data_IF_479830426857
#
_entry.id   IF_479830426857
#
_cell.length_a   1.000
_cell.length_b   1.000
_cell.length_c   1.000
_cell.angle_alpha   90.00
_cell.angle_beta   90.00
_cell.angle_gamma   90.00
#
_symmetry.space_group_name_H-M   'P 1'
#
loop_
_entity.id
_entity.type
_entity.pdbx_description
1 polymer ?
#
# COMPACT_ATOMS: atom_id res chain seq x y z
N UNK A 1 26.63 -8.37 -57.31
CA UNK A 1 26.44 -8.18 -55.91
C UNK A 1 25.07 -7.98 -55.07
N UNK A 2 24.17 -7.41 -55.61
CA UNK A 2 22.67 -6.42 -54.74
C UNK A 2 22.60 -8.22 -54.78
N UNK A 3 21.82 -9.32 -55.29
CA UNK A 3 21.26 -10.33 -55.34
C UNK A 3 21.82 -11.14 -54.10
N UNK A 4 23.21 -11.06 -53.93
CA UNK A 4 23.81 -11.61 -52.53
C UNK A 4 23.73 -10.86 -51.60
N UNK A 5 24.02 -9.62 -52.10
CA UNK A 5 23.08 -8.87 -50.32
C UNK A 5 21.89 -9.23 -49.82
N UNK A 6 20.88 -9.40 -50.43
CA UNK A 6 19.78 -9.29 -50.05
C UNK A 6 19.29 -10.94 -49.60
N UNK A 7 20.16 -11.76 -50.05
CA UNK A 7 20.21 -13.42 -49.80
C UNK A 7 20.47 -13.60 -48.19
N UNK A 8 22.01 -12.74 -48.17
CA UNK A 8 22.49 -12.37 -46.82
C UNK A 8 22.00 -11.92 -45.60
N UNK A 9 20.93 -10.65 -45.83
CA UNK A 9 20.11 -10.20 -45.33
C UNK A 9 18.49 -11.18 -44.68
N UNK A 10 18.40 -11.60 -45.65
CA UNK A 10 16.99 -12.84 -45.14
C UNK A 10 17.88 -13.65 -44.42
N UNK A 11 19.04 -14.38 -44.79
CA UNK A 11 19.83 -15.74 -43.87
C UNK A 11 19.49 -14.57 -42.06
N UNK A 12 20.02 -13.34 -42.38
CA UNK A 12 20.38 -12.84 -40.81
C UNK A 12 19.12 -12.87 -40.52
N UNK A 13 18.00 -12.01 -41.09
CA UNK A 13 17.07 -11.66 -40.63
C UNK A 13 16.00 -12.99 -39.79
N UNK A 14 16.31 -14.58 -40.66
CA UNK A 14 15.98 -15.76 -40.07
C UNK A 14 16.67 -16.12 -38.82
N UNK A 15 17.65 -15.88 -38.99
CA UNK A 15 18.48 -16.27 -37.96
C UNK A 15 17.94 -15.89 -36.28
N UNK A 16 17.85 -14.32 -37.03
CA UNK A 16 17.12 -13.53 -35.12
C UNK A 16 15.81 -14.46 -34.52
N UNK A 17 15.18 -14.69 -35.71
CA UNK A 17 13.88 -14.79 -35.51
C UNK A 17 14.21 -16.11 -34.67
N UNK A 18 14.34 -17.06 -35.19
CA UNK A 18 15.09 -18.33 -34.76
C UNK A 18 15.67 -17.97 -33.25
N UNK A 19 16.30 -17.26 -33.04
CA UNK A 19 17.14 -16.80 -31.93
C UNK A 19 16.12 -16.36 -30.95
N UNK A 20 15.33 -15.57 -31.32
CA UNK A 20 14.42 -14.49 -30.41
C UNK A 20 13.30 -15.93 -30.12
N UNK A 21 12.83 -16.88 -30.98
CA UNK A 21 11.79 -17.90 -30.30
C UNK A 21 12.45 -18.90 -29.55
N UNK A 22 13.75 -19.28 -29.65
CA UNK A 22 14.23 -20.10 -28.40
C UNK A 22 14.22 -19.58 -27.22
N UNK A 23 15.00 -17.72 -27.27
CA UNK A 23 15.31 -17.22 -26.10
C UNK A 23 13.38 -17.24 -25.36
N UNK A 24 12.37 -17.29 -26.27
CA UNK A 24 11.40 -16.60 -25.38
C UNK A 24 10.64 -17.90 -25.12
N UNK A 25 11.08 -19.17 -26.03
CA UNK A 25 10.94 -20.82 -25.28
C UNK A 25 11.37 -21.54 -24.24
N UNK A 26 12.86 -20.84 -24.01
CA UNK A 26 13.17 -21.65 -22.95
C UNK A 26 13.80 -20.76 -21.84
N UNK A 27 13.76 -19.44 -21.62
CA UNK A 27 13.98 -18.49 -20.82
C UNK A 27 12.86 -18.01 -20.09
N UNK A 28 11.73 -17.60 -20.81
CA UNK A 28 10.23 -17.14 -20.68
C UNK A 28 9.63 -18.50 -20.34
N UNK A 29 9.61 -19.41 -20.29
CA UNK A 29 8.59 -20.71 -19.31
C UNK A 29 9.25 -21.50 -18.41
N UNK A 30 9.03 -21.28 -17.32
CA UNK A 30 9.68 -21.77 -16.60
C UNK A 30 8.96 -22.97 -15.68
N UNK A 31 9.19 -24.14 -17.04
CA UNK A 31 8.77 -25.34 -16.47
C UNK A 31 10.01 -26.20 -15.57
N UNK A 32 11.14 -25.43 -14.66
CA UNK A 32 11.76 -26.11 -13.96
C UNK A 32 11.93 -25.51 -12.71
N UNK A 33 11.75 -23.76 -12.29
CA UNK A 33 11.54 -23.40 -11.49
C UNK A 33 10.32 -23.69 -10.08
N UNK A 34 9.31 -24.67 -11.18
CA UNK A 34 7.66 -24.89 -10.69
C UNK A 34 7.77 -25.91 -9.55
N UNK A 35 8.77 -27.30 -10.02
CA UNK A 35 8.75 -28.22 -9.48
C UNK A 35 9.30 -28.21 -7.78
N UNK A 36 10.15 -27.46 -7.57
CA UNK A 36 10.60 -27.15 -5.98
C UNK A 36 9.56 -26.06 -5.08
N UNK A 37 9.02 -25.38 -5.49
CA UNK A 37 7.34 -24.47 -5.19
C UNK A 37 6.37 -25.53 -4.69
N UNK A 38 6.27 -26.60 -5.99
CA UNK A 38 4.83 -27.10 -5.82
C UNK A 38 5.47 -28.13 -4.66
N UNK A 39 6.31 -28.49 -4.34
CA UNK A 39 6.31 -30.24 -3.45
C UNK A 39 6.08 -29.14 -2.24
N UNK A 40 6.56 -28.55 -1.88
CA UNK A 40 6.33 -27.67 -0.56
C UNK A 40 4.41 -27.46 -0.45
N UNK A 41 4.46 -26.71 -1.46
CA UNK A 41 2.90 -26.32 -1.72
C UNK A 41 1.97 -27.28 -1.87
N UNK A 42 2.38 -28.77 -1.80
CA UNK A 42 1.96 -30.06 -2.04
C UNK A 42 1.83 -30.52 -0.54
N UNK A 43 2.21 -30.58 0.47
CA UNK A 43 2.93 -30.78 1.52
C UNK A 43 1.96 -30.18 2.72
N UNK A 44 2.20 -28.34 2.31
CA UNK A 44 0.85 -27.92 2.60
C UNK A 44 -0.42 -28.21 2.87
N UNK A 45 -0.84 -28.69 1.29
CA UNK A 45 -1.80 -28.68 0.81
C UNK A 45 -2.76 -30.05 1.68
N UNK A 46 -1.62 -31.91 1.67
CA UNK A 46 -2.21 -32.54 2.37
C UNK A 46 -2.37 -32.20 4.06
N UNK A 47 -1.52 -31.36 4.36
CA UNK A 47 -2.15 -30.92 6.01
C UNK A 47 -3.17 -29.94 5.93
N UNK A 48 -3.29 -29.07 5.55
CA UNK A 48 -4.80 -28.64 4.93
C UNK A 48 -6.36 -29.30 4.94
N UNK A 49 -5.58 -30.85 4.42
CA UNK A 49 -6.67 -31.51 3.88
C UNK A 49 -6.94 -32.65 4.95
N UNK A 50 -6.36 -33.12 5.65
CA UNK A 50 -6.13 -33.84 7.19
C UNK A 50 -6.63 -33.17 8.18
N UNK A 51 -6.65 -31.59 8.55
CA UNK A 51 -7.82 -30.90 9.17
C UNK A 51 -9.00 -30.70 8.82
N UNK A 52 -8.82 -30.93 7.51
CA UNK A 52 -10.39 -30.88 7.10
C UNK A 52 -11.36 -31.79 7.04
N UNK A 53 -10.38 -33.41 7.46
CA UNK A 53 -11.59 -34.58 7.99
C UNK A 53 -11.80 -34.29 8.82
N UNK A 54 -10.96 -33.81 10.04
CA UNK A 54 -11.35 -33.52 11.52
C UNK A 54 -12.64 -32.59 11.79
N UNK A 55 -12.62 -31.37 11.09
CA UNK A 55 -13.45 -31.14 10.87
C UNK A 55 -14.89 -30.87 10.54
N UNK A 56 -14.98 -31.56 9.34
CA UNK A 56 -16.27 -32.51 9.00
C UNK A 56 -16.90 -33.14 9.69
N UNK A 57 -15.81 -33.95 10.70
CA UNK A 57 -16.58 -35.03 11.26
C UNK A 57 -16.95 -34.36 12.80
N UNK A 58 -16.83 -33.06 13.24
CA UNK A 58 -17.10 -32.79 14.37
C UNK A 58 -18.26 -31.87 14.16
N UNK A 59 -18.58 -31.20 12.75
CA UNK A 59 -19.72 -30.79 12.51
C UNK A 59 -21.36 -31.53 12.47
N UNK A 60 -20.87 -33.00 12.24
CA UNK A 60 -22.17 -33.86 12.46
C UNK A 60 -22.50 -33.76 13.46
N UNK A 61 -22.31 -33.42 14.71
CA UNK A 61 -22.37 -33.74 16.26
C UNK A 61 -22.97 -32.22 17.29
N UNK A 62 -23.24 -31.29 16.47
CA UNK A 62 -24.06 -30.44 17.09
C UNK A 62 -25.31 -30.02 16.74
N UNK A 63 -26.71 -30.05 17.33
CA UNK A 63 -27.66 -29.89 17.23
C UNK A 63 -28.13 -28.80 18.08
N UNK A 64 -28.05 -27.32 17.53
CA UNK A 64 -29.33 -26.65 18.13
C UNK A 64 -29.43 -25.15 17.53
N UNK A 65 -30.54 -24.50 17.19
CA UNK A 65 -30.77 -23.26 17.31
C UNK A 65 -31.13 -23.05 18.62
N UNK A 66 -29.80 -22.03 19.02
CA UNK A 66 -30.76 -21.42 20.00
C UNK A 66 -30.69 -19.93 20.12
N UNK A 67 -31.55 -19.71 20.38
CA UNK A 67 -32.44 -17.87 20.26
C UNK A 67 -31.07 -16.92 20.98
N UNK A 68 -30.79 -15.72 20.38
CA UNK A 68 -30.33 -14.93 20.80
C UNK A 68 -30.68 -13.93 21.71
N UNK A 69 -30.40 -14.04 23.13
CA UNK A 69 -30.75 -13.20 24.10
C UNK A 69 -29.79 -11.90 23.32
N UNK A 70 -29.98 -11.02 23.85
CA UNK A 70 -28.97 -9.77 23.78
C UNK A 70 -28.67 -9.16 25.15
N UNK A 71 -27.49 -10.15 25.19
CA UNK A 71 -26.82 -9.73 25.93
C UNK A 71 -25.77 -8.36 25.63
N UNK A 72 -26.48 -7.02 25.80
CA UNK A 72 -25.67 -5.87 25.63
C UNK A 72 -24.26 -5.59 26.95
N UNK A 73 -23.41 -5.81 26.08
CA UNK A 73 -22.40 -6.03 26.79
C UNK A 73 -21.70 -4.36 26.21
N UNK A 74 -21.57 -4.16 27.14
CA UNK A 74 -21.53 -2.20 27.44
C UNK A 74 -19.94 -1.98 26.95
N UNK A 75 -19.25 -2.96 27.01
CA UNK A 75 -17.63 -2.64 26.45
C UNK A 75 -17.98 -2.56 25.14
N UNK A 76 -18.95 -3.62 24.29
CA UNK A 76 -18.82 -3.37 22.84
C UNK A 76 -19.96 -2.53 22.56
N UNK A 77 -20.74 -2.00 23.11
CA UNK A 77 -21.53 -0.90 23.13
C UNK A 77 -20.74 0.70 23.15
N UNK A 78 -20.21 0.68 24.03
CA UNK A 78 -18.94 2.09 24.50
C UNK A 78 -17.61 2.28 22.97
N UNK A 79 -17.71 0.67 22.81
CA UNK A 79 -16.68 0.81 21.80
C UNK A 79 -17.43 1.26 20.11
N UNK A 80 -18.38 0.58 19.76
CA UNK A 80 -19.10 0.74 18.58
C UNK A 80 -19.26 2.32 18.75
N UNK A 81 -20.17 2.58 20.05
CA UNK A 81 -19.86 4.34 20.39
C UNK A 81 -18.79 5.07 19.69
N UNK A 82 -17.66 4.43 20.04
CA UNK A 82 -16.72 5.64 19.82
C UNK A 82 -15.91 5.10 18.15
N UNK A 83 -16.14 4.20 17.74
CA UNK A 83 -15.82 3.92 16.27
C UNK A 83 -17.30 4.43 15.11
N UNK A 84 -17.93 4.63 15.57
CA UNK A 84 -19.25 5.39 14.91
C UNK A 84 -18.74 6.69 14.82
N UNK A 85 -18.47 7.18 15.47
CA UNK A 85 -18.04 8.71 16.19
C UNK A 85 -16.95 9.24 15.24
N UNK A 86 -15.44 8.05 15.37
CA UNK A 86 -14.85 8.49 14.29
C UNK A 86 -14.83 8.13 12.61
N UNK A 87 -15.88 7.55 12.66
CA UNK A 87 -16.31 7.04 10.96
C UNK A 87 -16.72 8.38 10.73
N UNK A 88 -17.46 9.08 11.42
CA UNK A 88 -18.51 10.23 11.36
C UNK A 88 -17.50 11.57 11.11
N UNK A 89 -16.22 11.31 11.89
CA UNK A 89 -15.14 12.37 11.55
C UNK A 89 -14.13 12.23 10.55
N UNK A 90 -14.09 10.95 10.21
CA UNK A 90 -13.46 10.53 8.81
C UNK A 90 -13.89 11.31 7.66
N UNK A 91 -15.32 10.86 7.40
CA UNK A 91 -16.47 11.41 6.76
C UNK A 91 -15.75 12.84 6.27
N UNK A 92 -16.12 13.92 7.36
CA UNK A 92 -15.84 14.97 7.47
C UNK A 92 -14.43 15.51 6.93
N UNK A 93 -13.67 14.66 7.42
CA UNK A 93 -11.93 14.46 6.77
C UNK A 93 -12.05 14.66 5.19
N UNK A 94 -12.58 13.39 4.58
CA UNK A 94 -13.02 13.37 3.68
C UNK A 94 -13.29 14.16 2.27
N UNK A 95 -14.40 14.80 3.10
CA UNK A 95 -15.04 16.07 2.43
C UNK A 95 -13.90 17.14 2.17
N UNK A 96 -13.44 17.95 3.70
CA UNK A 96 -12.14 18.48 3.79
C UNK A 96 -11.23 18.20 3.30
N UNK A 97 -10.08 16.90 2.90
CA UNK A 97 -9.24 16.85 2.23
C UNK A 97 -8.94 17.11 0.33
N UNK A 98 -10.25 16.50 0.22
CA UNK A 98 -10.92 16.53 -1.03
C UNK A 98 -10.98 18.29 -1.96
N UNK A 99 -11.33 18.68 -0.80
CA UNK A 99 -11.87 20.61 -0.76
C UNK A 99 -10.50 21.32 -1.18
N UNK A 100 -9.58 20.86 -0.19
CA UNK A 100 -8.30 21.46 -0.09
C UNK A 100 -7.32 21.17 -1.06
N UNK A 101 -7.28 20.21 -1.47
CA UNK A 101 -6.86 19.46 -2.53
C UNK A 101 -7.15 20.39 -4.22
N UNK A 102 -8.34 20.54 -4.28
CA UNK A 102 -8.85 21.10 -5.52
C UNK A 102 -8.44 22.65 -5.91
N UNK A 103 -8.59 23.06 -4.25
CA UNK A 103 -8.24 24.24 -3.90
C UNK A 103 -6.83 25.06 -4.18
N UNK A 104 -6.70 24.16 -3.47
CA UNK A 104 -5.18 24.10 -3.64
C UNK A 104 -4.16 23.76 -5.52
N UNK A 105 -4.54 22.58 -6.12
CA UNK A 105 -4.30 22.62 -7.45
C UNK A 105 -5.51 23.38 -8.57
N UNK A 106 -5.69 24.19 -8.68
CA UNK A 106 -6.87 24.72 -9.46
C UNK A 106 -6.89 24.83 -11.03
N UNK A 107 -5.61 24.85 -11.57
CA UNK A 107 -5.10 23.84 -12.69
C UNK A 107 -4.77 22.70 -13.27
N UNK A 108 -5.55 22.44 -13.98
CA UNK A 108 -5.36 20.61 -14.90
C UNK A 108 -3.66 20.89 -15.46
N UNK A 109 -3.30 21.74 -15.84
CA UNK A 109 -2.16 21.65 -16.64
C UNK A 109 -0.79 21.69 -15.37
N UNK A 110 -1.22 21.40 -14.24
CA UNK A 110 -0.45 21.31 -13.06
C UNK A 110 0.84 20.09 -13.24
N UNK A 111 0.90 19.43 -14.69
CA UNK A 111 1.44 18.07 -14.54
C UNK A 111 2.47 18.41 -15.35
N UNK A 112 2.39 19.88 -16.64
CA UNK A 112 3.50 20.63 -16.88
C UNK A 112 3.93 21.16 -16.21
N UNK A 113 5.41 20.93 -15.92
CA UNK A 113 6.53 21.42 -15.53
C UNK A 113 7.18 22.95 -15.62
N UNK A 114 6.24 23.17 -16.86
CA UNK A 114 6.61 24.35 -18.06
C UNK A 114 5.25 25.63 -17.56
N UNK A 115 4.52 25.13 -16.78
CA UNK A 115 3.28 25.93 -16.37
C UNK A 115 4.18 26.88 -15.40
N UNK A 116 3.50 28.09 -15.25
CA UNK A 116 3.95 29.31 -15.13
C UNK A 116 3.54 29.28 -13.14
N UNK A 117 3.25 28.36 -12.46
CA UNK A 117 3.30 27.87 -11.42
C UNK A 117 4.21 27.43 -10.51
N UNK A 118 5.03 26.79 -11.50
CA UNK A 118 6.75 26.35 -10.92
C UNK A 118 7.59 27.44 -10.97
N UNK A 119 7.17 28.87 -11.14
CA UNK A 119 8.73 30.00 -11.36
C UNK A 119 8.53 30.83 -9.96
N UNK A 120 7.12 30.48 -9.06
CA UNK A 120 7.24 31.16 -7.61
C UNK A 120 8.12 29.78 -6.74
N UNK A 121 8.90 29.59 -6.20
CA UNK A 121 9.04 28.58 -5.05
C UNK A 121 8.62 28.48 -4.08
N UNK A 122 8.05 30.00 -3.58
CA UNK A 122 7.55 30.40 -2.13
C UNK A 122 5.97 29.42 -1.97
N UNK A 123 5.63 29.85 -3.17
CA UNK A 123 4.31 29.47 -3.78
C UNK A 123 3.81 27.80 -3.85
N UNK A 124 5.02 27.64 -4.59
CA UNK A 124 5.09 25.79 -4.69
C UNK A 124 5.54 25.12 -3.90
N UNK A 125 6.09 25.44 -2.97
CA UNK A 125 6.16 24.95 -1.66
C UNK A 125 5.20 25.15 -0.28
N UNK A 126 4.70 26.07 -0.50
CA UNK A 126 3.15 26.38 0.34
C UNK A 126 2.45 25.65 -0.12
N UNK A 127 2.11 25.23 -1.58
CA UNK A 127 1.10 24.19 -2.13
C UNK A 127 1.78 23.09 -1.57
N UNK A 128 2.96 22.21 -2.07
CA UNK A 128 3.48 21.23 -1.76
C UNK A 128 2.66 20.76 -0.18
N UNK A 129 2.79 21.75 0.23
CA UNK A 129 3.08 21.16 2.03
C UNK A 129 1.56 21.32 2.29
N UNK A 130 0.85 22.16 1.42
CA UNK A 130 -0.66 21.79 2.10
C UNK A 130 -1.20 20.60 1.36
N UNK A 131 -0.79 19.88 0.05
CA UNK A 131 -1.26 19.06 -0.10
C UNK A 131 -1.00 17.73 1.08
N UNK A 132 0.39 17.90 1.35
CA UNK A 132 0.79 16.96 2.32
C UNK A 132 0.22 16.90 3.66
N UNK A 133 0.03 18.43 4.59
CA UNK A 133 -0.77 18.31 5.68
C UNK A 133 -2.37 18.14 5.65
N UNK A 134 -3.08 18.92 4.51
CA UNK A 134 -4.09 19.12 4.71
C UNK A 134 -5.11 18.24 3.57
N UNK A 135 -4.50 17.13 2.47
CA UNK A 135 -5.13 16.08 1.67
C UNK A 135 -4.30 15.25 2.37
N UNK A 136 -3.13 14.80 2.74
CA UNK A 136 -2.69 13.45 2.47
C UNK A 136 -2.73 13.04 3.86
N UNK A 137 -2.04 13.78 4.73
CA UNK A 137 -2.05 13.69 6.30
C UNK A 137 -3.93 13.55 6.61
N UNK A 138 -4.20 12.19 7.07
CA UNK A 138 -5.29 12.06 8.27
C UNK A 138 -6.04 11.62 9.34
N UNK A 139 -5.44 12.06 10.16
CA UNK A 139 -5.28 11.81 11.75
C UNK A 139 -6.56 11.39 12.05
N UNK A 140 -8.08 11.08 11.67
CA UNK A 140 -9.16 10.69 12.00
C UNK A 140 -9.01 9.28 11.62
N UNK A 141 -8.41 9.22 10.30
CA UNK A 141 -8.30 7.54 9.83
C UNK A 141 -7.47 6.86 10.16
N UNK A 142 -5.97 7.84 10.91
CA UNK A 142 -5.05 6.92 11.59
C UNK A 142 -5.72 6.78 13.02
N UNK A 143 -6.40 7.65 13.66
CA UNK A 143 -7.24 7.28 14.88
C UNK A 143 -7.69 6.45 15.05
N UNK A 144 -8.91 6.32 14.43
CA UNK A 144 -9.78 5.06 13.75
C UNK A 144 -9.28 4.02 13.52
N UNK A 145 -8.13 3.33 12.55
CA UNK A 145 -6.92 2.38 12.40
C UNK A 145 -6.82 1.92 13.62
N UNK A 146 -6.20 2.74 14.81
CA UNK A 146 -5.65 2.62 15.97
C UNK A 146 -6.67 1.67 16.81
N UNK A 147 -7.95 2.37 16.70
CA UNK A 147 -9.04 1.42 17.49
C UNK A 147 -9.06 0.37 17.04
N UNK A 148 -9.13 0.36 16.00
CA UNK A 148 -10.40 -1.31 15.49
C UNK A 148 -8.69 -2.09 15.53
N UNK A 149 -7.44 -2.02 14.96
CA UNK A 149 -6.48 -2.65 15.71
C UNK A 149 -6.63 -3.09 16.97
N UNK A 150 -6.69 -2.41 18.27
CA UNK A 150 -6.71 -2.38 19.34
C UNK A 150 -8.12 -3.24 20.10
N UNK A 151 -9.21 -3.12 19.23
CA UNK A 151 -10.24 -3.91 19.12
C UNK A 151 -9.91 -5.40 18.64
N UNK A 152 -9.65 -5.53 17.39
CA UNK A 152 -9.22 -6.69 16.78
C UNK A 152 -7.93 -7.56 17.51
N UNK A 153 -7.21 -6.84 18.51
CA UNK A 153 -6.40 -7.42 19.43
C UNK A 153 -6.88 -8.25 21.11
N UNK A 154 -8.23 -7.27 20.92
CA UNK A 154 -9.05 -7.30 22.45
C UNK A 154 -10.23 -8.55 22.19
N UNK A 155 -10.02 -9.34 21.33
CA UNK A 155 -11.18 -10.43 20.66
C UNK A 155 -12.82 -9.50 21.63
N UNK A 156 -13.20 -8.64 21.25
CA UNK A 156 -14.39 -8.73 21.55
C UNK A 156 -15.45 -9.54 20.81
N UNK A 157 -16.65 -9.35 21.43
CA UNK A 157 -17.94 -10.14 21.06
C UNK A 157 -18.35 -9.48 19.87
N UNK A 158 -17.64 -9.07 18.70
CA UNK A 158 -17.96 -7.83 17.40
C UNK A 158 -17.80 -8.84 16.32
N UNK A 159 -18.52 -9.40 14.54
CA UNK A 159 -17.71 -10.23 13.81
C UNK A 159 -16.72 -9.09 13.28
N UNK A 160 -15.69 -10.34 12.63
CA UNK A 160 -14.74 -9.39 12.54
C UNK A 160 -14.79 -8.99 10.90
N UNK A 161 -15.93 -8.98 10.29
CA UNK A 161 -16.15 -8.65 9.11
C UNK A 161 -16.49 -7.33 9.31
N UNK A 162 -17.38 -7.16 10.33
CA UNK A 162 -17.52 -5.33 10.69
C UNK A 162 -16.60 -4.76 11.20
N UNK A 163 -15.52 -5.70 11.77
CA UNK A 163 -14.52 -4.40 12.00
C UNK A 163 -13.72 -4.40 10.99
N UNK A 164 -13.35 -5.06 10.01
CA UNK A 164 -12.53 -5.56 8.70
C UNK A 164 -13.52 -4.36 7.16
N UNK A 165 -14.61 -4.23 7.55
CA UNK A 165 -15.51 -3.22 6.73
C UNK A 165 -15.46 -1.79 7.06
N UNK A 166 -14.86 -1.89 8.52
CA UNK A 166 -14.81 -0.18 9.13
C UNK A 166 -13.39 0.00 8.54
N UNK A 167 -12.07 -0.69 8.37
CA UNK A 167 -10.92 -0.27 8.18
C UNK A 167 -10.88 -0.37 6.47
N UNK A 168 -11.59 -0.94 5.30
CA UNK A 168 -11.95 -0.15 4.43
C UNK A 168 -12.57 1.33 4.37
N UNK A 169 -13.45 1.46 5.23
CA UNK A 169 -13.53 2.93 5.08
C UNK A 169 -12.83 4.01 5.70
N UNK A 170 -11.89 3.49 6.16
CA UNK A 170 -10.81 4.77 6.41
C UNK A 170 -10.05 4.97 5.17
N UNK A 171 -9.92 4.58 3.84
CA UNK A 171 -9.27 4.90 2.85
C UNK A 171 -9.97 6.30 2.27
N UNK A 172 -10.12 7.18 2.77
CA UNK A 172 -10.44 8.59 2.17
C UNK A 172 -9.08 9.22 1.46
N UNK A 173 -9.54 10.08 0.80
CA UNK A 173 -8.75 11.11 0.19
C UNK A 173 -7.39 10.44 -0.53
N UNK A 174 -7.57 9.49 -1.13
CA UNK A 174 -6.58 8.81 -1.71
C UNK A 174 -6.49 9.77 -3.44
N UNK A 175 -7.15 10.99 -4.08
CA UNK A 175 -7.17 11.16 -5.29
C UNK A 175 -6.05 11.32 -5.63
N UNK A 176 -5.61 10.28 -7.26
CA UNK A 176 -4.33 10.16 -7.99
C UNK A 176 -3.52 11.58 -8.29
N UNK A 177 -4.74 13.03 -8.30
CA UNK A 177 -4.08 14.28 -8.41
C UNK A 177 -2.93 14.85 -7.48
N UNK A 178 -3.29 14.20 -6.31
CA UNK A 178 -2.26 14.47 -5.38
C UNK A 178 -0.59 13.71 -5.44
N UNK A 179 -0.70 12.51 -5.78
CA UNK A 179 0.73 11.56 -6.03
C UNK A 179 1.16 12.70 -7.57
N UNK A 180 0.47 12.37 -8.36
CA UNK A 180 0.57 13.25 -9.17
C UNK A 180 1.10 14.72 -9.46
N UNK A 181 0.53 15.45 -8.31
CA UNK A 181 1.33 17.02 -8.03
C UNK A 181 2.54 16.64 -7.75
N UNK A 182 3.02 15.86 -6.15
CA UNK A 182 3.91 15.48 -5.47
C UNK A 182 5.06 15.28 -6.84
N UNK A 183 4.94 14.28 -7.68
CA UNK A 183 5.70 13.59 -8.70
C UNK A 183 6.23 14.84 -9.39
N UNK A 184 5.57 15.76 -10.17
CA UNK A 184 5.33 16.39 -10.57
C UNK A 184 6.10 18.20 -10.26
N UNK A 185 5.87 18.12 -9.04
CA UNK A 185 6.84 19.16 -8.13
C UNK A 185 8.20 18.82 -7.83
N UNK A 186 8.40 17.10 -7.89
CA UNK A 186 9.88 16.51 -7.44
C UNK A 186 10.52 16.65 -8.97
N UNK A 187 10.20 16.09 -10.00
CA UNK A 187 10.69 16.16 -11.11
C UNK A 187 10.53 17.91 -11.80
N UNK A 188 10.02 18.87 -11.24
CA UNK A 188 10.43 19.86 -11.78
C UNK A 188 11.77 20.99 -10.97
N UNK A 189 12.19 19.88 -9.60
CA UNK A 189 12.99 20.45 -8.70
C UNK A 189 14.59 20.12 -9.63
N UNK A 190 13.84 18.76 -9.87
CA UNK A 190 15.01 17.64 -10.84
C UNK A 190 15.33 18.48 -12.05
N UNK A 191 14.34 18.71 -13.15
CA UNK A 191 14.53 19.76 -14.74
C UNK A 191 14.63 21.11 -14.43
N UNK A 192 14.48 21.59 -13.47
CA UNK A 192 14.62 23.38 -13.38
C UNK A 192 15.56 23.67 -12.35
N UNK A 193 16.32 22.86 -12.15
CA UNK A 193 17.86 22.96 -10.77
C UNK A 193 17.56 23.64 -9.93
N UNK A 194 16.27 23.70 -9.10
CA UNK A 194 16.03 24.44 -7.79
C UNK A 194 17.22 24.00 -7.13
N UNK A 195 17.21 25.05 -5.98
CA UNK A 195 18.15 25.42 -4.83
C UNK A 195 17.92 24.34 -4.08
N UNK A 196 19.51 23.23 -3.37
CA UNK A 196 19.40 22.11 -2.77
C UNK A 196 18.36 22.57 -1.75
N UNK A 197 18.00 23.84 -0.92
CA UNK A 197 17.08 24.25 0.70
C UNK A 197 15.75 24.01 -0.14
N UNK A 198 15.11 24.18 -1.35
CA UNK A 198 13.96 23.37 -1.77
C UNK A 198 13.67 22.18 -1.38
N UNK A 199 15.44 21.38 -2.28
CA UNK A 199 14.80 19.37 -1.92
C UNK A 199 15.15 19.40 -0.34
N UNK A 200 15.66 20.44 0.46
CA UNK A 200 15.78 19.84 1.76
C UNK A 200 14.05 19.82 2.19
N UNK A 201 13.94 21.13 2.29
CA UNK A 201 12.22 21.02 2.83
C UNK A 201 11.10 20.21 2.39
N UNK A 202 11.09 20.08 1.20
CA UNK A 202 10.41 18.97 0.57
C UNK A 202 10.64 17.71 1.13
N UNK A 203 11.86 17.20 0.64
CA UNK A 203 12.16 15.65 1.82
C UNK A 203 11.94 15.58 3.29
N UNK A 204 12.21 16.78 3.90
CA UNK A 204 11.65 16.65 5.05
C UNK A 204 10.20 17.01 5.56
N UNK A 205 9.54 17.44 4.86
CA UNK A 205 7.94 17.04 4.91
C UNK A 205 7.82 16.07 4.98
N UNK A 206 7.83 15.44 3.60
CA UNK A 206 7.31 13.61 3.50
C UNK A 206 7.77 12.85 4.12
N UNK A 207 9.48 12.91 5.19
CA UNK A 207 9.49 12.18 6.24
C UNK A 207 8.72 12.59 6.93
N UNK A 208 8.52 14.06 7.91
CA UNK A 208 7.62 13.95 8.52
C UNK A 208 6.27 13.60 8.70
N UNK A 209 5.53 13.37 7.58
CA UNK A 209 4.64 12.84 7.42
C UNK A 209 4.51 11.37 7.76
N UNK A 210 5.17 10.72 6.94
CA UNK A 210 5.40 9.30 6.89
C UNK A 210 5.71 8.77 8.89
N UNK A 211 6.87 9.33 9.02
CA UNK A 211 6.77 9.25 10.50
C UNK A 211 5.60 9.73 11.80
N UNK A 212 4.90 10.51 11.32
CA UNK A 212 3.78 10.65 11.78
C UNK A 212 2.97 9.60 11.98
N UNK A 213 3.08 9.50 10.50
CA UNK A 213 0.91 8.59 9.82
C UNK A 213 1.78 7.15 9.88
N UNK A 214 2.43 6.40 9.71
CA UNK A 214 3.03 5.00 9.65
C UNK A 214 2.97 4.14 11.10
N UNK A 215 3.46 4.91 11.76
CA UNK A 215 3.18 4.57 13.23
C UNK A 215 1.79 3.99 13.70
N UNK A 216 0.94 5.03 13.41
CA UNK A 216 -0.57 5.15 14.18
C UNK A 216 -1.68 4.54 12.65
N UNK A 217 -1.41 4.85 11.48
CA UNK A 217 -1.87 3.26 10.53
C UNK A 217 -1.09 2.86 9.77
N UNK A 218 -1.04 1.32 9.85
CA UNK A 218 -0.68 0.70 9.27
C UNK A 218 -1.42 -0.33 7.81
N UNK A 219 -2.41 0.39 7.61
CA UNK A 219 -3.15 -0.10 6.38
C UNK A 219 -2.53 -0.49 5.09
N UNK A 220 -2.40 -1.72 4.69
CA UNK A 220 -2.00 -2.01 2.87
C UNK A 220 -1.69 -0.73 2.68
N UNK A 221 -2.96 -0.16 2.28
CA UNK A 221 -3.51 1.14 1.55
C UNK A 221 -2.66 2.25 1.84
N UNK A 222 -1.91 2.54 3.14
CA UNK A 222 -1.59 3.57 3.44
C UNK A 222 -0.17 3.29 3.89
N UNK A 223 0.23 2.12 3.67
CA UNK A 223 2.00 1.98 3.45
C UNK A 223 2.04 1.44 2.32
N UNK A 224 1.52 1.45 1.38
CA UNK A 224 1.43 0.83 -0.22
C UNK A 224 1.43 2.90 -0.53
N UNK A 225 0.88 3.71 0.03
CA UNK A 225 0.71 5.07 -0.59
C UNK A 225 2.13 5.54 -0.14
N UNK A 226 2.91 5.55 1.03
CA UNK A 226 3.62 5.78 1.53
C UNK A 226 4.98 5.17 0.68
N UNK A 227 4.83 4.34 0.26
CA UNK A 227 6.09 3.22 -0.43
C UNK A 227 6.23 4.45 -1.95
N UNK A 228 4.75 4.19 -2.41
CA UNK A 228 5.21 4.74 -3.86
C UNK A 228 5.69 6.55 -3.57
N UNK A 229 5.02 7.44 -2.38
CA UNK A 229 5.33 8.63 -2.51
C UNK A 229 7.39 8.42 -1.97
N UNK A 230 7.68 7.25 -1.95
CA UNK A 230 9.39 7.24 -1.38
C UNK A 230 10.11 6.71 -3.09
N UNK A 231 8.67 5.56 -3.72
CA UNK A 231 9.68 5.52 -4.75
C UNK A 231 9.51 7.02 -5.85
N UNK A 232 8.85 7.45 -6.06
CA UNK A 232 8.71 8.87 -7.10
C UNK A 232 9.95 9.74 -6.09
N UNK A 233 10.20 9.99 -5.15
CA UNK A 233 11.30 10.45 -4.85
C UNK A 233 12.71 9.80 -5.63
N UNK A 234 12.48 8.53 -5.59
CA UNK A 234 13.94 7.99 -5.57
C UNK A 234 13.91 8.10 -7.56
N UNK A 235 12.56 7.77 -8.40
CA UNK A 235 12.32 8.26 -9.90
C UNK A 235 12.93 9.32 -10.07
N UNK A 236 12.61 10.14 -9.03
CA UNK A 236 13.40 12.16 -9.40
C UNK A 236 14.29 12.16 -8.84
N UNK A 237 14.97 11.33 -8.22
CA UNK A 237 16.91 11.15 -7.73
C UNK A 237 16.62 12.22 -6.25
N UNK A 238 15.62 12.28 -6.03
CA UNK A 238 16.07 12.47 -4.62
C UNK A 238 16.53 11.82 -3.67
N UNK A 239 16.35 10.14 -3.82
CA UNK A 239 16.18 9.36 -2.94
C UNK A 239 17.19 8.63 -3.89
N UNK A 240 18.28 7.62 -3.21
CA UNK A 240 19.44 7.34 -4.04
C UNK A 240 18.81 5.96 -4.42
N UNK A 241 18.99 5.05 -5.84
CA UNK A 241 18.38 4.19 -6.67
C UNK A 241 18.38 2.91 -5.53
N UNK A 242 19.32 2.75 -4.60
CA UNK A 242 19.91 1.11 -4.27
C UNK A 242 18.74 0.88 -3.39
N UNK A 243 17.46 2.33 -2.69
CA UNK A 243 16.36 1.82 -2.33
C UNK A 243 15.39 1.57 -2.85
N UNK A 244 15.26 2.04 -4.26
CA UNK A 244 14.07 1.43 -5.07
C UNK A 244 13.78 0.04 -5.10
N UNK A 245 14.77 -0.57 -5.20
CA UNK A 245 14.45 -2.22 -5.11
C UNK A 245 14.12 -2.83 -4.05
N UNK A 246 14.47 -2.15 -2.96
CA UNK A 246 13.74 -2.53 -0.94
C UNK A 246 12.47 -2.06 -1.14
N UNK A 247 12.03 -0.79 -1.72
CA UNK A 247 10.86 -0.27 -1.77
C UNK A 247 9.55 -1.17 -2.62
N UNK A 248 10.19 -1.66 -4.04
CA UNK A 248 9.41 -2.26 -4.53
C UNK A 248 9.42 -3.41 -4.34
N UNK A 249 10.00 -3.97 -3.97
CA UNK A 249 9.92 -5.52 -3.21
C UNK A 249 8.75 -5.51 -1.66
N UNK A 250 8.93 -4.27 -0.90
CA UNK A 250 8.25 -4.09 0.29
C UNK A 250 6.24 -3.79 -0.83
N UNK A 251 6.53 -3.00 -1.53
CA UNK A 251 5.26 -2.68 -2.04
C UNK A 251 4.56 -4.29 -2.91
N UNK A 252 5.53 -5.17 -3.01
CA UNK A 252 4.68 -6.58 -3.61
C UNK A 252 4.29 -7.65 -2.25
N UNK A 253 5.15 -7.40 -1.16
CA UNK A 253 4.83 -7.83 -0.51
C UNK A 253 3.53 -7.18 0.35
N UNK A 254 3.42 -6.33 0.79
CA UNK A 254 1.80 -5.25 0.80
C UNK A 254 0.80 -6.44 0.50
N UNK A 255 1.18 -5.77 -1.06
CA UNK A 255 -0.10 -6.70 -2.04
C UNK A 255 -0.11 -7.88 -2.10
N UNK A 256 0.55 -8.81 -1.77
CA UNK A 256 0.71 -10.23 -1.78
C UNK A 256 -0.24 -10.55 -0.15
N UNK A 257 0.35 -9.60 0.95
CA UNK A 257 -0.19 -9.97 1.90
C UNK A 257 -1.66 -9.63 1.99
N UNK A 258 -2.23 -8.55 1.45
CA UNK A 258 -3.58 -8.19 1.23
C UNK A 258 -4.40 -9.21 0.57
N UNK A 259 -3.63 -9.83 -0.64
CA UNK A 259 -4.01 -10.43 -1.64
C UNK A 259 -4.54 -12.01 -0.86
N UNK A 260 -3.87 -12.44 -0.34
CA UNK A 260 -3.75 -13.76 0.84
C UNK A 260 -4.72 -13.67 1.59
N UNK A 261 -4.65 -12.35 2.39
CA UNK A 261 -5.74 -12.52 3.77
C UNK A 261 -7.12 -12.15 3.07
N UNK A 262 -7.58 -11.45 1.48
CA UNK A 262 -8.95 -11.80 0.77
C UNK A 262 -9.29 -13.22 0.71
N UNK A 263 -7.79 -14.41 0.18
CA UNK A 263 -8.50 -15.34 -0.09
C UNK A 263 -9.03 -16.53 0.87
N UNK A 264 -8.36 -16.10 2.33
CA UNK A 264 -8.58 -16.72 3.36
C UNK A 264 -9.89 -16.00 4.24
N UNK A 265 -10.36 -14.76 4.06
CA UNK A 265 -11.34 -14.20 5.08
C UNK A 265 -12.47 -14.10 4.32
N UNK A 266 -13.89 -14.18 4.85
CA UNK A 266 -15.08 -13.58 4.11
C UNK A 266 -16.15 -14.27 4.34
N UNK A 267 -17.46 -14.53 4.13
CA UNK A 267 -18.48 -15.29 4.31
C UNK A 267 -18.36 -16.45 4.70
N UNK A 268 -17.57 -17.50 4.35
CA UNK A 268 -17.33 -18.70 3.78
C UNK A 268 -16.82 -19.09 4.86
N UNK A 269 -15.98 -18.46 6.12
CA UNK A 269 -15.27 -19.05 7.33
C UNK A 269 -16.27 -18.30 8.46
N UNK A 270 -16.35 -19.57 9.68
CA UNK A 270 -17.22 -19.06 10.95
C UNK A 270 -16.40 -17.88 11.30
N UNK A 271 -17.01 -17.36 12.54
CA UNK A 271 -16.19 -15.92 13.16
C UNK A 271 -14.73 -15.95 13.47
N UNK A 272 -14.48 -17.34 14.02
CA UNK A 272 -13.28 -17.43 14.74
C UNK A 272 -12.12 -17.42 13.57
N UNK A 273 -12.26 -18.30 12.76
CA UNK A 273 -11.45 -18.21 11.61
C UNK A 273 -11.00 -17.00 10.77
N UNK A 274 -12.11 -16.19 10.64
CA UNK A 274 -11.75 -14.62 10.28
C UNK A 274 -11.04 -13.83 11.19
N UNK A 275 -11.53 -14.03 12.48
CA UNK A 275 -10.60 -13.32 13.83
C UNK A 275 -9.21 -13.33 13.60
N UNK A 276 -8.92 -14.84 13.37
CA UNK A 276 -7.38 -14.99 13.73
C UNK A 276 -6.94 -14.58 12.17
N UNK A 277 -7.60 -14.73 11.01
CA UNK A 277 -7.07 -14.34 9.95
C UNK A 277 -7.24 -12.80 9.74
N UNK A 278 -7.54 -11.91 10.72
CA UNK A 278 -7.87 -10.18 10.50
C UNK A 278 -6.74 -9.71 11.57
N UNK A 279 -6.35 -10.87 12.97
CA UNK A 279 -5.46 -10.37 13.38
C UNK A 279 -4.01 -10.75 13.30
N UNK A 280 -4.23 -11.58 12.32
CA UNK A 280 -2.54 -12.36 12.06
C UNK A 280 -2.82 -11.07 10.37
N UNK A 281 -3.55 -11.01 9.73
CA UNK A 281 -3.22 -9.69 8.04
C UNK A 281 -2.70 -8.42 9.26
N UNK A 282 -3.22 -7.94 10.84
CA UNK A 282 -2.79 -7.14 11.04
C UNK A 282 -1.48 -6.68 12.04
N UNK A 283 -1.45 -7.86 12.38
CA UNK A 283 0.29 -8.27 12.53
C UNK A 283 0.88 -8.14 11.62
N UNK A 284 0.91 -8.63 10.32
CA UNK A 284 1.67 -8.81 9.65
C UNK A 284 2.02 -7.34 8.69
N UNK A 285 1.32 -6.26 8.68
CA UNK A 285 0.83 -5.10 8.85
C UNK A 285 1.92 -4.21 9.38
N UNK A 286 1.82 -4.76 10.77
CA UNK A 286 2.75 -3.91 11.37
C UNK A 286 4.09 -4.29 11.33
N UNK A 287 4.60 -5.43 11.36
CA UNK A 287 6.10 -5.81 10.74
C UNK A 287 6.06 -4.60 8.96
N UNK A 288 5.30 -4.76 8.25
CA UNK A 288 5.63 -4.25 6.81
C UNK A 288 5.62 -2.63 7.49
N UNK A 289 5.11 -2.34 8.17
CA UNK A 289 4.92 -0.95 8.55
C UNK A 289 6.09 -0.40 9.40
N UNK A 290 6.94 -1.47 10.17
CA UNK A 290 8.19 -1.49 11.08
C UNK A 290 8.99 -1.26 9.57
N UNK A 291 9.34 -2.06 8.61
CA UNK A 291 10.12 -2.39 8.17
C UNK A 291 10.73 -0.67 7.00
N UNK A 292 8.74 -0.08 6.14
CA UNK A 292 9.12 0.78 5.65
C UNK A 292 9.31 2.11 6.64
N UNK A 293 9.41 2.43 7.92
CA UNK A 293 9.72 2.95 8.51
C UNK A 293 11.06 2.85 9.03
N UNK A 294 12.19 1.93 8.95
CA UNK A 294 13.37 1.67 8.88
C UNK A 294 13.72 1.82 7.53
N UNK A 295 13.11 1.50 6.45
CA UNK A 295 14.07 2.20 4.66
C UNK A 295 13.42 3.47 4.82
N UNK A 296 12.59 3.70 5.41
CA UNK A 296 12.65 5.81 5.06
C UNK A 296 13.31 6.05 6.40
N UNK A 297 13.82 5.77 7.64
CA UNK A 297 14.99 6.30 8.23
C UNK A 297 16.32 6.25 7.76
N UNK A 298 16.76 4.74 6.99
CA UNK A 298 17.77 4.99 6.31
C UNK A 298 17.90 5.23 5.08
N UNK A 299 16.97 5.72 4.49
CA UNK A 299 17.19 6.65 3.49
C UNK A 299 17.36 8.38 4.14
N UNK A 300 16.58 8.48 4.99
CA UNK A 300 16.76 9.93 5.43
C UNK A 300 17.71 10.25 6.26
N UNK A 301 18.96 9.14 6.93
CA UNK A 301 20.40 8.88 7.61
C UNK A 301 21.09 9.27 5.95
N UNK A 302 21.06 8.64 5.33
CA UNK A 302 22.18 8.59 4.09
C UNK A 302 21.81 9.80 3.16
N UNK A 303 20.20 10.53 3.21
CA UNK A 303 20.49 12.07 3.10
C UNK A 303 20.91 13.08 3.43
N UNK A 304 21.39 12.61 4.54
CA UNK A 304 22.37 13.28 5.35
C UNK A 304 22.40 15.15 5.18
N UNK A 305 21.01 15.54 5.65
CA UNK A 305 20.97 17.38 5.72
C UNK A 305 21.93 17.61 6.17
N UNK A 306 23.10 18.10 5.64
CA UNK A 306 24.16 18.43 6.26
C UNK A 306 23.73 20.03 6.70
N UNK A 307 24.05 19.91 8.53
CA UNK A 307 24.16 20.87 9.45
C UNK A 307 25.66 20.98 9.20
#
# INVERSE_FOLDING_TARGET
>A
MKRNLYKILFISSLIIIVASIIYFRNVVKPTNLREHYNEIATENREKVSERRIEIEKEEELYPKKVAAKPIFDKQVSELNFKLNKLEEQVQVREAYCLKSLNETIQNENYIDIKDSMYEDLDDVRSKFSTVLNEAMFRPEADELFAEVYKAVESDPKIDPRLLFARLERIDICRDPKALNFIDSVLEAYRLRKWPTIVRDQLVSEVFTLVKETVPKNRSVENLLYFTNVLLIMADNGLVPLNFSTELEDLSRRLNENHSMFKEVFGPRQGREANYISLSDYLRRNEELGIELRQISRDIENNLTLGY
#
